data_IF_086335980257
#
_entry.id   IF_086335980257
#
_cell.length_a   1.000
_cell.length_b   1.000
_cell.length_c   1.000
_cell.angle_alpha   90.00
_cell.angle_beta   90.00
_cell.angle_gamma   90.00
#
_symmetry.space_group_name_H-M   'P 1'
#
loop_
_entity.id
_entity.type
_entity.pdbx_description
1 polymer ?
#
# COMPACT_ATOMS: atom_id res chain seq x y z
N UNK A 1 17.08 5.40 -45.81
CA UNK A 1 17.61 6.45 -44.14
C UNK A 1 16.52 6.85 -43.83
N UNK A 2 15.76 6.75 -42.79
CA UNK A 2 14.49 7.49 -42.50
C UNK A 2 15.00 8.81 -41.58
N UNK A 3 14.84 10.43 -42.01
CA UNK A 3 15.40 11.14 -41.80
C UNK A 3 14.55 11.31 -40.35
N UNK A 4 15.32 12.01 -38.75
CA UNK A 4 14.92 12.30 -38.24
C UNK A 4 14.24 13.72 -38.21
N UNK A 5 12.98 13.34 -37.38
CA UNK A 5 12.21 14.68 -37.64
C UNK A 5 12.78 15.52 -36.44
N UNK A 6 13.46 16.54 -36.54
CA UNK A 6 13.66 17.69 -35.65
C UNK A 6 12.02 17.81 -35.34
N UNK A 7 12.02 17.68 -33.83
CA UNK A 7 10.92 17.85 -32.87
C UNK A 7 11.52 19.87 -32.67
N UNK A 8 10.60 20.78 -33.17
CA UNK A 8 10.63 21.98 -33.58
C UNK A 8 10.56 22.45 -31.79
N UNK A 9 10.98 23.40 -31.23
CA UNK A 9 11.44 23.82 -29.80
C UNK A 9 10.17 23.88 -29.61
N UNK A 10 9.64 23.30 -28.56
CA UNK A 10 8.01 23.74 -28.33
C UNK A 10 8.14 24.90 -27.25
N UNK A 11 7.02 26.06 -27.65
CA UNK A 11 6.95 27.44 -27.08
C UNK A 11 6.34 27.07 -26.35
N UNK A 12 7.03 28.08 -24.91
CA UNK A 12 6.11 27.95 -23.47
C UNK A 12 4.47 28.52 -24.08
N UNK A 13 4.40 29.10 -24.39
CA UNK A 13 2.98 29.50 -25.17
C UNK A 13 2.29 28.61 -25.31
N UNK A 14 2.80 27.57 -26.01
CA UNK A 14 1.82 26.03 -26.37
C UNK A 14 1.98 25.13 -25.48
N UNK A 15 2.61 25.39 -24.51
CA UNK A 15 2.92 24.22 -22.96
C UNK A 15 1.74 24.01 -22.81
N UNK A 16 0.78 24.13 -22.50
CA UNK A 16 -0.47 23.57 -21.55
C UNK A 16 -1.22 23.29 -22.94
N UNK A 17 -1.40 23.90 -24.32
CA UNK A 17 -1.73 22.53 -25.27
C UNK A 17 -1.36 20.93 -25.47
N UNK A 18 0.00 21.55 -25.20
CA UNK A 18 0.93 20.08 -25.37
C UNK A 18 0.60 18.73 -24.28
N UNK A 19 0.58 19.53 -22.98
CA UNK A 19 -0.20 18.84 -21.74
C UNK A 19 -1.30 18.13 -21.83
N UNK A 20 -2.31 19.86 -22.37
CA UNK A 20 -3.36 18.82 -22.23
C UNK A 20 -3.74 17.63 -23.74
N UNK A 21 -2.87 17.99 -24.59
CA UNK A 21 -2.83 16.78 -25.67
C UNK A 21 -2.43 15.53 -25.16
N UNK A 22 -1.41 15.45 -24.10
CA UNK A 22 -0.82 14.40 -23.72
C UNK A 22 -1.26 13.81 -22.44
N UNK A 23 -2.52 14.54 -21.93
CA UNK A 23 -3.01 13.68 -20.81
C UNK A 23 -2.56 14.34 -19.08
N UNK A 24 -1.42 15.23 -19.37
CA UNK A 24 -1.19 15.94 -18.04
C UNK A 24 -2.41 16.61 -17.79
N UNK A 25 -2.52 17.46 -18.78
CA UNK A 25 -3.60 18.42 -17.71
C UNK A 25 -5.10 17.94 -19.21
N UNK A 26 -5.81 18.42 -18.69
CA UNK A 26 -7.30 17.80 -19.16
C UNK A 26 -7.64 18.51 -20.68
N UNK A 27 -7.81 18.30 -21.84
CA UNK A 27 -8.00 19.09 -23.54
C UNK A 27 -8.70 19.79 -23.10
N UNK A 28 -8.59 20.97 -23.07
CA UNK A 28 -9.52 22.29 -23.28
C UNK A 28 -9.89 22.25 -24.80
N UNK A 29 -9.95 22.20 -25.77
CA UNK A 29 -9.89 22.27 -27.40
C UNK A 29 -10.02 20.79 -27.66
N UNK A 30 -10.95 21.06 -28.82
CA UNK A 30 -11.03 19.70 -29.24
C UNK A 30 -10.36 18.94 -30.49
N UNK A 31 -8.95 20.21 -30.87
CA UNK A 31 -7.69 19.44 -31.03
C UNK A 31 -6.83 18.91 -30.40
N UNK A 32 -7.18 19.42 -28.97
CA UNK A 32 -6.40 18.37 -28.25
C UNK A 32 -6.47 17.06 -27.71
N UNK A 33 -8.50 17.06 -27.50
CA UNK A 33 -9.01 15.98 -27.52
C UNK A 33 -8.43 14.58 -28.22
N UNK A 34 -8.78 15.33 -29.74
CA UNK A 34 -8.45 14.47 -31.08
C UNK A 34 -6.96 13.71 -31.26
N UNK A 35 -5.85 14.70 -30.95
CA UNK A 35 -4.46 14.34 -30.47
C UNK A 35 -4.58 13.59 -29.02
N UNK A 36 -5.22 13.62 -28.06
CA UNK A 36 -4.83 12.60 -27.34
C UNK A 36 -5.61 11.11 -27.20
N UNK A 37 -7.11 11.53 -28.15
CA UNK A 37 -7.76 10.05 -28.54
C UNK A 37 -6.37 9.01 -29.56
N UNK A 38 -6.27 9.51 -30.33
CA UNK A 38 -4.65 8.93 -31.34
C UNK A 38 -3.19 8.90 -30.67
N UNK A 39 -3.45 9.46 -29.12
CA UNK A 39 -1.89 8.79 -28.50
C UNK A 39 -2.32 7.90 -27.56
N UNK A 40 -3.73 7.82 -27.47
CA UNK A 40 -4.36 6.52 -26.45
C UNK A 40 -5.09 5.74 -26.68
N UNK A 41 -5.15 5.88 -28.61
CA UNK A 41 -6.07 4.52 -29.31
C UNK A 41 -5.42 3.14 -28.59
N UNK A 42 -4.41 2.90 -28.68
CA UNK A 42 -4.14 1.64 -28.14
C UNK A 42 -3.86 1.38 -27.07
N UNK A 43 -4.61 2.31 -26.12
CA UNK A 43 -4.09 1.98 -24.21
C UNK A 43 -5.22 1.13 -24.16
N UNK A 44 -4.68 -0.11 -23.36
CA UNK A 44 -5.67 -1.06 -22.70
C UNK A 44 -5.89 -0.27 -20.96
N UNK A 45 -7.07 0.45 -21.05
CA UNK A 45 -7.72 0.77 -20.04
C UNK A 45 -8.17 -0.11 -19.14
N UNK A 46 -7.48 -0.32 -18.19
CA UNK A 46 -7.70 -1.44 -17.52
C UNK A 46 -9.11 -1.21 -16.09
N UNK A 47 -9.60 -0.03 -17.02
CA UNK A 47 -11.35 0.44 -16.30
C UNK A 47 -12.22 -0.33 -17.05
N UNK A 48 -11.99 -0.95 -17.92
CA UNK A 48 -13.31 -1.11 -18.97
C UNK A 48 -14.55 -1.61 -18.56
N UNK A 49 -14.20 -2.90 -17.05
CA UNK A 49 -15.31 -3.19 -16.48
C UNK A 49 -15.75 -2.75 -15.48
N UNK A 50 -15.13 -1.47 -14.76
CA UNK A 50 -15.94 -0.93 -13.75
C UNK A 50 -16.89 0.19 -13.87
N UNK A 51 -17.96 -0.38 -14.05
CA UNK A 51 -19.27 0.78 -13.73
C UNK A 51 -19.12 1.34 -12.55
N UNK A 52 -18.94 2.79 -12.61
CA UNK A 52 -19.42 3.91 -11.47
C UNK A 52 -20.50 4.49 -11.65
N UNK A 53 -21.34 4.07 -10.52
CA UNK A 53 -22.37 4.35 -9.82
C UNK A 53 -22.24 5.71 -9.34
N UNK A 54 -22.33 7.10 -10.31
CA UNK A 54 -22.34 8.16 -9.58
C UNK A 54 -23.39 8.65 -7.91
N UNK A 55 -24.29 8.37 -8.50
CA UNK A 55 -25.47 8.22 -6.85
C UNK A 55 -25.04 7.79 -5.91
N UNK A 56 -24.64 6.70 -5.92
CA UNK A 56 -23.42 5.55 -4.68
C UNK A 56 -22.71 6.24 -4.77
N UNK A 57 -21.94 7.04 -4.89
CA UNK A 57 -20.63 7.80 -4.53
C UNK A 57 -21.34 9.08 -3.94
N UNK A 58 -22.12 9.55 -4.40
CA UNK A 58 -22.91 10.77 -3.74
C UNK A 58 -23.50 10.68 -2.74
N UNK A 59 -24.11 9.11 -2.64
CA UNK A 59 -25.19 9.17 -1.31
C UNK A 59 -24.32 8.04 -0.38
N UNK A 60 -23.19 7.84 -0.67
CA UNK A 60 -21.99 7.56 0.49
C UNK A 60 -22.21 5.72 0.55
N UNK A 61 -22.85 5.28 -0.24
CA UNK A 61 -23.49 4.00 -0.47
C UNK A 61 -22.45 2.62 -0.72
N UNK A 62 -21.73 3.09 -1.46
CA UNK A 62 -20.37 2.48 -2.62
C UNK A 62 -19.96 1.49 -0.93
N UNK A 63 -19.90 0.88 -0.89
CA UNK A 63 -19.59 -0.46 0.23
C UNK A 63 -18.40 -0.82 -0.78
N UNK A 64 -17.19 -0.16 -0.55
CA UNK A 64 -15.64 -0.78 -1.08
C UNK A 64 -14.82 -1.69 0.20
N UNK A 65 -14.96 -3.01 0.05
CA UNK A 65 -14.17 -3.62 0.94
C UNK A 65 -12.71 -2.88 0.80
N UNK A 66 -12.20 -2.25 1.87
CA UNK A 66 -11.02 -2.22 1.84
C UNK A 66 -9.95 -2.93 1.46
N UNK A 67 -8.73 -3.56 0.43
CA UNK A 67 -7.95 -4.23 0.04
C UNK A 67 -7.02 -3.79 1.40
N UNK A 68 -6.86 -4.81 2.31
CA UNK A 68 -5.90 -4.75 3.28
C UNK A 68 -4.75 -4.82 2.66
N UNK A 69 -3.79 -4.13 2.51
CA UNK A 69 -2.81 -4.86 1.89
C UNK A 69 -1.88 -5.04 3.17
N UNK A 70 -1.25 -6.28 3.72
CA UNK A 70 -0.53 -6.67 4.80
C UNK A 70 1.00 -6.43 4.14
N UNK A 71 1.98 -5.57 4.23
CA UNK A 71 3.22 -4.99 3.93
C UNK A 71 4.26 -5.91 4.71
N UNK A 72 4.13 -6.52 6.28
CA UNK A 72 4.83 -6.78 6.70
C UNK A 72 4.21 -8.40 7.78
N UNK A 73 3.32 -9.48 6.75
CA UNK A 73 2.90 -9.89 7.99
C UNK A 73 3.44 -11.11 9.16
N UNK A 74 4.30 -11.51 8.57
CA UNK A 74 5.06 -12.65 9.36
C UNK A 74 6.51 -11.99 9.58
N UNK A 75 7.13 -11.22 8.76
CA UNK A 75 8.47 -10.70 9.52
C UNK A 75 8.38 -9.95 10.56
N UNK A 76 7.54 -9.39 10.71
CA UNK A 76 7.19 -8.25 11.94
C UNK A 76 7.03 -9.34 13.53
N UNK A 77 6.32 -10.64 13.50
CA UNK A 77 6.11 -11.73 14.58
C UNK A 77 7.42 -11.76 14.37
N UNK A 78 8.67 -12.94 13.91
CA UNK A 78 10.17 -13.26 13.87
C UNK A 78 11.11 -11.92 14.53
N UNK A 79 11.01 -11.28 13.81
CA UNK A 79 11.62 -10.07 14.79
C UNK A 79 11.44 -9.60 16.26
N UNK A 80 9.91 -9.15 16.42
CA UNK A 80 9.39 -9.76 17.40
C UNK A 80 9.95 -10.65 18.82
N UNK A 81 9.53 -12.12 18.08
CA UNK A 81 10.16 -13.46 18.68
C UNK A 81 11.92 -12.92 18.69
N UNK A 82 12.41 -11.76 18.07
CA UNK A 82 14.34 -11.56 18.08
C UNK A 82 14.47 -11.23 19.22
N UNK A 83 13.75 -9.92 19.48
CA UNK A 83 13.66 -8.75 20.50
C UNK A 83 13.36 -8.95 22.04
N UNK A 84 12.53 -10.19 21.74
CA UNK A 84 11.83 -10.60 23.40
C UNK A 84 12.82 -11.13 24.17
N UNK A 85 12.61 -10.48 25.80
CA UNK A 85 13.54 -10.80 26.66
C UNK A 85 13.56 -12.04 27.39
N UNK A 86 14.52 -13.08 27.05
CA UNK A 86 14.39 -14.14 27.75
C UNK A 86 13.45 -14.71 28.82
N UNK A 87 13.18 -14.00 30.00
CA UNK A 87 12.29 -14.12 31.29
C UNK A 87 10.68 -14.39 30.52
N UNK A 88 10.59 -13.93 28.91
CA UNK A 88 8.81 -13.98 28.38
C UNK A 88 9.16 -15.10 27.49
N UNK A 89 10.77 -15.66 27.13
CA UNK A 89 10.44 -16.51 25.69
C UNK A 89 10.39 -17.83 26.75
N UNK A 90 10.12 -17.98 28.32
CA UNK A 90 10.44 -19.21 28.72
C UNK A 90 9.08 -19.79 29.20
N UNK A 91 8.22 -19.61 28.40
CA UNK A 91 6.75 -20.19 28.69
C UNK A 91 7.23 -21.45 28.02
N UNK A 92 7.28 -21.67 27.17
CA UNK A 92 6.84 -22.61 25.77
C UNK A 92 7.71 -23.69 25.87
N UNK A 93 9.17 -24.05 26.29
CA UNK A 93 10.34 -25.04 26.47
C UNK A 93 10.73 -25.41 27.73
N UNK A 94 10.09 -24.27 28.89
CA UNK A 94 11.16 -24.96 30.53
C UNK A 94 10.54 -26.27 30.59
N UNK A 95 11.18 -27.33 30.97
CA UNK A 95 10.75 -28.51 31.74
C UNK A 95 9.95 -27.89 33.02
N UNK A 96 9.10 -28.73 33.26
CA UNK A 96 8.50 -28.81 33.95
C UNK A 96 8.92 -29.30 36.19
N UNK A 97 10.10 -29.43 35.65
CA UNK A 97 10.86 -29.87 36.93
C UNK A 97 11.76 -28.34 37.73
N UNK A 98 11.67 -27.54 36.40
CA UNK A 98 12.19 -26.13 36.96
C UNK A 98 11.36 -25.06 37.09
N UNK A 99 9.98 -25.30 36.21
CA UNK A 99 8.89 -24.38 37.00
C UNK A 99 8.46 -24.95 38.17
N UNK A 100 8.30 -26.12 38.52
CA UNK A 100 8.20 -26.98 40.20
C UNK A 100 9.15 -26.55 40.99
N UNK A 101 10.46 -25.88 40.64
CA UNK A 101 11.44 -25.51 41.46
C UNK A 101 11.37 -24.39 42.00
N UNK A 102 10.90 -23.81 41.00
CA UNK A 102 10.71 -22.02 40.65
C UNK A 102 9.67 -21.54 41.67
N UNK A 103 8.23 -21.97 41.54
CA UNK A 103 7.31 -22.30 42.41
C UNK A 103 7.49 -22.10 43.82
N UNK A 104 8.69 -23.43 43.91
CA UNK A 104 8.23 -23.69 45.55
C UNK A 104 9.41 -23.07 46.43
N UNK A 105 10.23 -22.05 45.46
CA UNK A 105 11.38 -21.11 46.34
C UNK A 105 10.34 -19.72 46.22
N UNK A 106 9.58 -19.56 45.35
CA UNK A 106 8.52 -18.58 45.90
C UNK A 106 7.74 -18.78 46.85
N UNK A 107 7.25 -19.70 46.78
CA UNK A 107 6.35 -19.96 48.11
C UNK A 107 6.78 -20.28 49.69
N UNK A 108 8.21 -20.52 49.62
CA UNK A 108 8.92 -20.56 51.04
C UNK A 108 9.33 -19.54 51.74
N UNK A 109 9.25 -18.21 50.95
CA UNK A 109 9.90 -17.25 51.25
C UNK A 109 9.01 -16.17 52.06
N UNK A 110 7.47 -16.86 52.24
CA UNK A 110 6.20 -16.47 52.94
C UNK A 110 6.29 -16.74 54.09
N UNK A 111 7.20 -17.13 54.74
CA UNK A 111 7.19 -18.07 56.38
C UNK A 111 8.42 -17.49 56.92
N UNK A 112 8.65 -16.29 56.63
CA UNK A 112 9.16 -15.57 57.90
C UNK A 112 8.67 -14.40 58.41
N UNK A 113 7.48 -15.20 59.21
CA UNK A 113 7.20 -14.48 60.38
C UNK A 113 8.04 -13.81 61.27
N UNK A 114 7.80 -12.72 61.70
CA UNK A 114 7.91 -11.53 62.62
C UNK A 114 8.27 -12.23 64.03
#
# INVERSE_FOLDING_TARGET
>A
MAKSKKIELIEIAQLDSWLGSTGFLFPSNELELDRFNKLFEDYNYKLDDKLIDPIAIINNTFHREPKVITMFGNDVEEEIEGLRMVARKGNNDLPQDIIDKMRKKHNKDSSDSE
#
